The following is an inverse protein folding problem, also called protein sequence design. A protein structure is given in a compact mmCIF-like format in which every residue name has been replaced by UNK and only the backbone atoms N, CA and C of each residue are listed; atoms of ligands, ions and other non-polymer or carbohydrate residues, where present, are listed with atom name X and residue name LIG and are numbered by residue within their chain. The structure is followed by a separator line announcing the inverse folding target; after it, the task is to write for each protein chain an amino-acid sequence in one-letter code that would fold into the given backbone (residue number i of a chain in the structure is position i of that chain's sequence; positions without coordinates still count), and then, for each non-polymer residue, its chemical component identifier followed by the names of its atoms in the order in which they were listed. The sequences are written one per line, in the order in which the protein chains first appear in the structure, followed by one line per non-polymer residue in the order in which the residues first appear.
data_IF_162951837461
#
_entry.id   IF_162951837461
#
_cell.length_a   1.000
_cell.length_b   1.000
_cell.length_c   1.000
_cell.angle_alpha   90.00
_cell.angle_beta   90.00
_cell.angle_gamma   90.00
#
_symmetry.space_group_name_H-M   'P 1'
#
loop_
_entity.id
_entity.type
_entity.pdbx_description
1 polymer ?
#
# COMPACT_ATOMS: atom_id res chain seq x y z
N UNK A 1 4.43 2.21 10.54
CA UNK A 1 3.73 1.51 9.52
C UNK A 1 3.84 -0.12 9.16
N UNK A 2 4.83 -0.86 9.09
CA UNK A 2 4.95 -1.94 8.81
C UNK A 2 3.83 -2.57 10.18
N UNK A 3 4.14 -2.35 11.08
CA UNK A 3 2.82 -3.15 12.34
C UNK A 3 1.42 -2.78 11.29
N UNK A 4 0.91 -1.91 11.17
CA UNK A 4 -0.28 -1.55 10.51
C UNK A 4 -0.73 -1.80 9.10
N UNK A 5 0.51 -1.81 8.61
CA UNK A 5 -0.11 -3.10 7.02
C UNK A 5 0.18 -4.62 6.86
N UNK A 6 0.91 -5.13 8.03
CA UNK A 6 0.79 -6.68 8.40
C UNK A 6 -0.05 -6.69 9.26
N UNK A 7 -0.38 -5.96 10.08
CA UNK A 7 -1.40 -6.73 11.42
C UNK A 7 -2.49 -5.95 11.49
N UNK A 8 -2.67 -4.97 10.80
CA UNK A 8 -4.15 -4.56 10.48
C UNK A 8 -4.83 -4.06 9.12
N UNK A 9 -4.06 -4.33 7.97
CA UNK A 9 -4.59 -4.07 6.91
C UNK A 9 -5.41 -5.34 6.41
N UNK A 10 -7.15 -4.88 5.99
CA UNK A 10 -7.64 -6.18 5.55
C UNK A 10 -7.23 -6.98 4.17
N UNK A 11 -6.88 -6.24 3.00
CA UNK A 11 -6.27 -6.99 2.12
C UNK A 11 -5.06 -7.75 2.28
N UNK A 12 -4.06 -7.50 3.54
CA UNK A 12 -3.31 -8.51 3.86
C UNK A 12 -3.91 -9.58 4.77
N UNK A 13 -4.66 -9.49 5.66
CA UNK A 13 -4.98 -10.05 7.10
C UNK A 13 -5.86 -11.36 6.04
N UNK A 14 -6.85 -11.08 5.46
CA UNK A 14 -7.88 -11.93 4.94
C UNK A 14 -7.13 -13.15 4.25
N UNK A 15 -5.78 -13.05 3.48
CA UNK A 15 -5.00 -13.87 3.09
C UNK A 15 -4.74 -14.86 3.61
N UNK A 16 -4.24 -14.40 5.25
CA UNK A 16 -4.02 -15.25 6.43
C UNK A 16 -5.02 -16.24 7.26
N UNK A 17 -5.98 -15.37 7.09
CA UNK A 17 -7.56 -15.95 7.50
C UNK A 17 -7.65 -16.95 6.40
N UNK A 18 -7.75 -16.78 5.05
CA UNK A 18 -8.25 -18.36 4.61
C UNK A 18 -7.33 -19.48 4.31
N UNK A 19 -6.46 -19.09 5.54
CA UNK A 19 -5.70 -20.57 5.48
C UNK A 19 -6.08 -21.93 6.21
N UNK A 20 -5.77 -22.66 5.45
CA UNK A 20 -6.30 -24.14 6.16
C UNK A 20 -6.40 -24.38 7.45
N UNK A 21 -5.48 -23.33 8.46
CA UNK A 21 -4.68 -23.69 9.58
C UNK A 21 -4.33 -22.52 10.38
N UNK A 22 -4.39 -22.68 11.51
CA UNK A 22 -3.63 -21.19 11.62
C UNK A 22 -1.89 -21.46 12.18
N UNK A 23 -1.10 -22.61 12.15
CA UNK A 23 -0.01 -22.66 11.54
C UNK A 23 0.23 -22.96 10.29
N UNK A 24 -0.14 -22.75 9.11
CA UNK A 24 -0.26 -22.49 8.24
C UNK A 24 0.01 -20.80 7.81
N UNK A 25 -1.46 -20.37 8.04
CA UNK A 25 -1.42 -18.87 8.15
C UNK A 25 -0.16 -18.60 9.07
N UNK A 26 0.75 -18.44 9.72
CA UNK A 26 2.04 -18.48 10.73
C UNK A 26 3.27 -18.56 9.96
N UNK A 27 3.07 -19.94 9.17
CA UNK A 27 4.27 -20.37 8.36
C UNK A 27 3.99 -19.19 6.71
N UNK A 28 3.28 -18.95 6.55
CA UNK A 28 3.19 -18.43 5.39
C UNK A 28 3.50 -16.60 5.19
N UNK A 29 2.98 -16.17 6.73
CA UNK A 29 3.40 -14.62 7.17
C UNK A 29 4.94 -14.44 7.87
N UNK A 30 5.75 -15.59 8.23
CA UNK A 30 7.11 -15.74 8.35
C UNK A 30 7.61 -16.08 7.55
N UNK A 31 7.52 -16.70 6.03
CA UNK A 31 7.72 -16.87 5.06
C UNK A 31 7.71 -15.43 3.81
N UNK A 32 6.26 -15.02 3.95
CA UNK A 32 6.50 -13.83 3.86
C UNK A 32 7.57 -12.37 4.29
N UNK A 33 7.71 -12.55 5.02
CA UNK A 33 8.68 -11.81 6.08
C UNK A 33 9.94 -11.51 5.28
N UNK A 34 10.50 -12.67 5.64
CA UNK A 34 12.02 -13.71 4.90
C UNK A 34 11.78 -12.53 3.25
N UNK A 35 10.87 -13.26 2.54
CA UNK A 35 11.18 -12.85 1.07
C UNK A 35 11.14 -11.31 1.04
N UNK A 36 10.15 -10.56 2.05
CA UNK A 36 10.18 -9.24 1.78
C UNK A 36 11.73 -8.69 2.12
N UNK A 37 12.75 -9.42 3.26
CA UNK A 37 14.29 -8.61 3.08
C UNK A 37 14.80 -8.65 1.83
N UNK A 38 14.19 -9.39 0.80
CA UNK A 38 15.16 -9.66 -0.62
C UNK A 38 14.83 -8.96 -1.48
N UNK A 39 13.07 -7.88 -1.28
CA UNK A 39 12.67 -6.78 -1.87
C UNK A 39 13.66 -5.70 -2.28
N UNK A 40 14.61 -5.25 -1.02
CA UNK A 40 15.59 -3.95 -1.28
C UNK A 40 16.75 -4.40 -2.29
N UNK A 41 17.01 -5.69 -2.32
CA UNK A 41 17.91 -6.21 -3.42
C UNK A 41 17.79 -6.29 -4.89
N UNK A 42 16.32 -6.24 -4.77
CA UNK A 42 16.02 -6.72 -6.26
C UNK A 42 15.10 -4.93 -7.17
N UNK A 43 15.21 -4.14 -6.34
CA UNK A 43 14.53 -2.78 -6.19
C UNK A 43 15.52 -1.54 -6.12
N UNK A 44 15.78 -1.69 -4.73
CA UNK A 44 17.15 -0.95 -4.59
C UNK A 44 18.24 -0.71 -5.36
N UNK A 45 18.76 -1.76 -5.06
CA UNK A 45 20.65 -2.08 -6.07
C UNK A 45 20.13 -1.66 -7.69
N UNK A 46 19.24 -2.24 -8.54
CA UNK A 46 19.19 -1.47 -9.84
C UNK A 46 18.75 -0.27 -10.13
N UNK A 47 17.92 0.22 -9.04
CA UNK A 47 18.00 1.76 -8.89
C UNK A 47 19.03 2.85 -8.97
N UNK A 48 19.82 2.15 -8.12
CA UNK A 48 21.29 2.92 -7.12
C UNK A 48 21.95 2.72 -8.88
N UNK A 49 22.00 1.06 -9.49
CA UNK A 49 22.95 1.27 -10.00
C UNK A 49 22.60 2.46 -11.70
N UNK A 50 21.38 2.17 -12.09
CA UNK A 50 20.96 3.34 -12.78
C UNK A 50 21.39 4.84 -12.85
N UNK A 51 21.51 5.05 -11.54
CA UNK A 51 21.45 6.89 -10.98
C UNK A 51 22.90 6.79 -11.12
N UNK A 52 24.17 6.04 -10.63
CA UNK A 52 25.59 5.69 -11.32
C UNK A 52 25.84 5.69 -12.65
N UNK A 53 24.91 4.72 -13.68
CA UNK A 53 24.98 5.00 -15.03
C UNK A 53 24.83 6.22 -15.87
N UNK A 54 23.73 7.31 -15.01
CA UNK A 54 23.60 8.05 -15.59
C UNK A 54 24.31 9.09 -15.46
N UNK A 55 25.03 9.39 -14.37
CA UNK A 55 25.93 10.11 -13.99
C UNK A 55 27.19 10.18 -14.38
N UNK A 56 27.63 8.83 -15.03
CA UNK A 56 28.89 8.77 -16.04
C UNK A 56 28.66 8.51 -17.27
N UNK A 57 28.85 10.17 -18.54
CA UNK A 57 28.67 10.15 -19.69
C UNK A 57 29.45 9.16 -20.65
N UNK A 58 30.91 8.60 -19.67
CA UNK A 58 31.22 7.45 -20.47
C UNK A 58 31.17 6.11 -20.46
N UNK A 59 30.08 5.92 -19.31
CA UNK A 59 29.33 4.38 -19.01
C UNK A 59 28.36 4.15 -20.00
N UNK A 60 27.99 5.60 -19.94
CA UNK A 60 26.45 5.87 -20.82
C UNK A 60 26.49 5.68 -22.06
N UNK A 61 27.22 5.93 -22.77
CA UNK A 61 28.02 6.17 -24.42
C UNK A 61 28.69 4.53 -24.36
N UNK A 62 29.31 4.19 -23.72
CA UNK A 62 29.79 2.90 -23.80
C UNK A 62 28.80 1.73 -24.33
N UNK A 63 28.05 2.04 -22.79
CA UNK A 63 26.77 0.84 -23.05
C UNK A 63 25.69 1.03 -24.40
N UNK A 64 25.65 2.12 -25.54
CA UNK A 64 24.86 2.07 -26.20
C UNK A 64 23.50 2.57 -25.36
N UNK A 65 23.11 2.91 -24.38
CA UNK A 65 22.14 3.37 -23.73
C UNK A 65 21.17 4.06 -24.43
N UNK A 66 19.59 3.83 -24.65
CA UNK A 66 19.02 4.31 -24.96
C UNK A 66 17.57 4.92 -24.18
N UNK A 67 17.44 6.47 -24.26
CA UNK A 67 16.86 7.41 -23.25
C UNK A 67 17.47 8.11 -22.14
N UNK A 68 16.70 8.74 -21.03
CA UNK A 68 17.35 9.18 -20.29
C UNK A 68 16.31 9.51 -19.11
N UNK A 69 16.15 8.99 -17.87
CA UNK A 69 15.47 9.10 -16.85
C UNK A 69 15.53 10.77 -16.21
N UNK A 70 14.36 10.89 -16.90
CA UNK A 70 13.61 12.08 -16.07
C UNK A 70 13.21 12.22 -14.74
N UNK A 71 12.06 11.38 -14.82
CA UNK A 71 11.73 11.11 -13.28
C UNK A 71 12.31 9.64 -12.32
N UNK A 72 12.39 9.91 -11.36
CA UNK A 72 13.02 8.46 -10.47
C UNK A 72 11.68 7.16 -10.48
N UNK A 73 10.65 7.38 -10.82
CA UNK A 73 9.66 6.42 -11.15
C UNK A 73 9.96 5.60 -12.38
N UNK A 74 10.60 6.32 -13.37
CA UNK A 74 10.72 6.24 -15.17
C UNK A 74 12.16 4.81 -14.89
N UNK A 75 13.17 4.95 -13.42
CA UNK A 75 13.72 4.48 -13.43
C UNK A 75 13.66 2.52 -14.20
N UNK A 76 12.87 1.86 -13.37
CA UNK A 76 12.64 0.56 -13.66
C UNK A 76 12.51 0.13 -14.99
N UNK A 77 11.40 1.08 -15.60
CA UNK A 77 10.90 1.11 -16.74
C UNK A 77 12.32 1.00 -18.01
N UNK A 78 13.00 2.27 -17.55
CA UNK A 78 14.48 2.36 -18.49
C UNK A 78 15.22 1.35 -17.93
N UNK A 79 15.70 0.09 -17.04
CA UNK A 79 16.19 -0.55 -16.88
C UNK A 79 15.94 -1.69 -18.00
N UNK A 80 14.55 -2.29 -17.61
CA UNK A 80 14.11 -3.36 -18.64
C UNK A 80 14.14 -3.16 -19.52
N UNK A 81 13.89 -1.85 -20.71
CA UNK A 81 14.30 -1.23 -21.87
C UNK A 81 15.79 -1.75 -22.10
N UNK A 82 16.87 -1.32 -21.77
CA UNK A 82 18.59 -1.07 -21.63
C UNK A 82 18.73 -2.63 -21.69
N UNK A 83 18.40 -3.34 -20.52
CA UNK A 83 19.47 -4.63 -20.04
C UNK A 83 18.65 -5.37 -19.89
N UNK A 84 17.27 -5.74 -20.60
CA UNK A 84 16.45 -6.85 -20.29
C UNK A 84 16.84 -7.44 -22.30
N UNK A 85 16.89 -8.88 -22.31
CA UNK A 85 16.64 -9.41 -23.37
C UNK A 85 15.50 -9.32 -24.43
N UNK A 86 15.48 -8.98 -25.57
CA UNK A 86 13.97 -8.92 -26.24
C UNK A 86 12.68 -9.69 -25.67
N UNK A 87 13.39 -11.50 -25.40
CA UNK A 87 11.98 -12.14 -24.97
C UNK A 87 11.47 -12.27 -23.79
N UNK A 88 12.87 -12.09 -22.69
CA UNK A 88 12.83 -11.75 -21.22
C UNK A 88 12.20 -10.57 -20.96
N UNK A 89 11.91 -9.22 -22.03
CA UNK A 89 11.74 -8.08 -21.74
C UNK A 89 9.80 -8.17 -21.58
N UNK A 90 9.55 -9.17 -22.59
CA UNK A 90 8.00 -9.08 -22.76
C UNK A 90 7.64 -9.81 -21.52
N UNK A 91 8.19 -10.73 -20.91
CA UNK A 91 7.99 -12.00 -19.60
C UNK A 91 8.14 -10.77 -18.19
N UNK A 92 8.59 -9.72 -18.63
CA UNK A 92 8.88 -8.84 -17.69
C UNK A 92 7.81 -7.78 -17.28
N UNK A 93 7.49 -7.52 -18.38
CA UNK A 93 6.08 -6.78 -18.70
C UNK A 93 4.87 -7.41 -18.34
N UNK A 94 4.47 -8.87 -18.64
CA UNK A 94 3.73 -10.03 -18.31
C UNK A 94 3.93 -10.39 -16.58
N UNK A 95 4.84 -10.12 -15.88
CA UNK A 95 5.23 -10.13 -14.68
C UNK A 95 4.52 -8.91 -13.39
N UNK A 96 4.96 -7.68 -14.25
CA UNK A 96 4.62 -6.34 -13.59
C UNK A 96 3.17 -6.36 -14.03
N UNK A 97 2.66 -7.07 -14.89
CA UNK A 97 0.99 -6.95 -14.96
C UNK A 97 0.19 -7.46 -14.47
N UNK A 98 1.04 -8.85 -14.11
CA UNK A 98 0.43 -9.50 -13.28
C UNK A 98 0.42 -9.63 -11.77
N UNK A 99 1.41 -8.65 -11.36
CA UNK A 99 1.74 -8.81 -9.78
C UNK A 99 0.37 -7.09 -9.23
N UNK A 100 0.30 -6.28 -10.76
CA UNK A 100 -0.56 -5.57 -10.27
C UNK A 100 -2.44 -5.69 -10.33
N UNK A 101 -2.26 -6.39 -11.42
CA UNK A 101 -3.32 -7.20 -11.22
C UNK A 101 -4.01 -7.95 -10.01
N UNK A 102 -3.02 -8.53 -9.28
CA UNK A 102 -3.27 -9.19 -8.26
C UNK A 102 -3.52 -8.47 -7.15
N UNK A 103 -2.59 -7.43 -6.95
CA UNK A 103 -2.72 -6.80 -6.10
C UNK A 103 -4.13 -5.84 -5.83
N UNK A 104 -4.52 -5.36 -7.03
CA UNK A 104 -5.81 -4.52 -7.97
C UNK A 104 -6.65 -5.77 -7.14
N UNK A 105 -7.18 -6.81 -7.13
CA UNK A 105 -8.01 -7.63 -7.05
C UNK A 105 -8.34 -7.80 -5.74
N UNK A 106 -6.59 -7.61 -4.71
CA UNK A 106 -6.97 -8.04 -3.13
C UNK A 106 -7.59 -6.60 -2.67
N UNK A 107 -7.17 -5.66 -3.49
CA UNK A 107 -7.59 -4.23 -2.53
C UNK A 107 -9.35 -4.28 -2.58
N UNK A 108 -9.81 -4.50 -4.36
CA UNK A 108 -10.89 -4.61 -4.69
C UNK A 108 -12.39 -5.68 -4.12
N UNK A 109 -11.65 -6.72 -3.36
CA UNK A 109 -12.05 -7.76 -2.75
C UNK A 109 -12.11 -7.08 -1.53
N UNK A 110 -11.56 -6.64 -0.83
CA UNK A 110 -11.36 -6.17 0.50
C UNK A 110 -12.20 -4.87 0.63
N UNK A 111 -12.10 -3.65 -0.24
CA UNK A 111 -13.47 -2.95 -0.39
C UNK A 111 -14.81 -3.25 -0.40
N UNK A 112 -14.79 -4.22 -1.56
CA UNK A 112 -16.09 -4.97 -1.48
C UNK A 112 -16.44 -5.59 -0.28
N UNK A 113 -16.04 -6.44 0.65
CA UNK A 113 -16.17 -7.19 1.59
C UNK A 113 -16.73 -6.04 2.51
N UNK A 114 -15.72 -5.25 3.00
CA UNK A 114 -16.30 -4.17 3.83
C UNK A 114 -16.85 -3.24 3.79
N UNK A 115 -17.69 -2.85 2.41
CA UNK A 115 -18.79 -2.31 2.36
C UNK A 115 -19.95 -2.89 2.50
N UNK A 116 -20.14 -4.41 1.74
CA UNK A 116 -20.89 -5.08 1.89
C UNK A 116 -21.25 -5.78 3.33
N UNK A 117 -20.17 -5.83 3.84
CA UNK A 117 -20.45 -6.71 5.43
C UNK A 117 -20.78 -5.36 6.57
N UNK A 118 -20.34 -4.51 6.38
CA UNK A 118 -19.96 -3.34 7.46
C UNK A 118 -21.14 -2.42 7.11
N UNK A 119 -21.23 -2.12 5.92
CA UNK A 119 -22.52 -1.20 5.84
C UNK A 119 -23.66 -1.74 5.30
N UNK A 120 -23.42 -2.39 4.02
CA UNK A 120 -24.81 -2.90 2.98
C UNK A 120 -25.93 -3.47 4.52
N UNK A 121 -25.14 -4.80 4.81
CA UNK A 121 -25.86 -5.54 5.49
C UNK A 121 -26.31 -5.44 6.75
N UNK A 122 -25.42 -4.15 7.64
CA UNK A 122 -25.35 -3.77 8.71
C UNK A 122 -26.79 -2.60 9.28
N UNK A 123 -26.70 -1.81 8.16
CA UNK A 123 -27.40 -0.44 7.71
C UNK A 123 -28.42 -0.63 7.10
N UNK A 124 -28.48 -0.77 5.84
CA UNK A 124 -29.52 -0.64 4.66
C UNK A 124 -30.42 -1.86 4.57
N UNK A 125 -29.06 -3.30 4.62
CA UNK A 125 -30.48 -4.35 4.58
C UNK A 125 -30.12 -5.52 5.49
N UNK A 126 -30.03 -6.00 6.51
CA UNK A 126 -30.16 -6.46 7.63
C UNK A 126 -30.40 -8.30 7.15
N UNK A 127 -31.44 -8.04 6.21
CA UNK A 127 -32.29 -9.69 5.98
C UNK A 127 -31.61 -10.17 4.55
N UNK A 128 -30.47 -9.25 4.14
CA UNK A 128 -29.89 -9.64 3.49
C UNK A 128 -29.25 -11.05 2.47
N UNK A 129 -29.96 -11.35 1.62
CA UNK A 129 -29.84 -13.19 1.12
C UNK A 129 -28.22 -13.13 0.65
N UNK A 130 -27.25 -14.02 0.64
CA UNK A 130 -26.00 -14.59 0.31
C UNK A 130 -26.15 -14.08 -1.05
N UNK A 131 -26.80 -14.64 -1.93
CA UNK A 131 -27.16 -14.03 -3.48
C UNK A 131 -26.37 -12.30 -3.58
N UNK A 132 -27.64 -11.70 -2.67
CA UNK A 132 -27.81 -10.18 -2.78
C UNK A 132 -26.42 -9.73 -2.58
N UNK A 133 -25.91 -10.20 -1.39
CA UNK A 133 -24.65 -9.54 -0.89
C UNK A 133 -23.23 -9.40 -1.97
N UNK A 134 -23.44 -11.34 -2.71
CA UNK A 134 -22.40 -11.07 -3.66
C UNK A 134 -22.71 -10.05 -4.47
N UNK A 135 -23.79 -10.05 -5.12
CA UNK A 135 -24.10 -8.69 -6.12
C UNK A 135 -23.75 -7.58 -5.88
N UNK A 136 -24.10 -6.92 -4.70
CA UNK A 136 -23.72 -5.82 -4.20
C UNK A 136 -22.21 -5.53 -4.23
N UNK A 137 -21.52 -6.71 -3.19
CA UNK A 137 -20.06 -6.73 -3.42
C UNK A 137 -19.28 -6.33 -4.88
N UNK A 138 -20.02 -7.27 -5.83
CA UNK A 138 -19.36 -7.10 -7.03
C UNK A 138 -19.39 -5.64 -7.80
N UNK A 139 -20.51 -4.80 -7.83
CA UNK A 139 -21.17 -3.48 -7.96
C UNK A 139 -19.92 -2.39 -7.36
N UNK A 140 -19.95 -2.60 -5.79
CA UNK A 140 -18.96 -1.93 -5.31
C UNK A 140 -17.65 -2.25 -5.92
N UNK A 141 -17.14 -3.20 -5.93
CA UNK A 141 -15.85 -3.74 -6.76
C UNK A 141 -15.48 -3.01 -7.81
N UNK A 142 -16.61 -2.73 -9.08
CA UNK A 142 -17.24 -1.90 -10.04
C UNK A 142 -16.65 -0.87 -9.66
N UNK A 143 -17.42 -0.02 -8.81
CA UNK A 143 -17.49 1.26 -8.87
C UNK A 143 -15.95 1.69 -8.16
N UNK A 144 -15.97 0.89 -6.92
CA UNK A 144 -14.04 1.23 -6.71
C UNK A 144 -13.27 1.45 -7.88
N UNK A 145 -13.10 0.61 -8.59
CA UNK A 145 -12.29 0.46 -9.75
C UNK A 145 -12.45 2.02 -10.85
N UNK A 146 -13.46 2.30 -10.88
CA UNK A 146 -13.89 3.11 -11.71
C UNK A 146 -13.54 4.76 -11.03
N UNK A 147 -14.16 4.75 -9.98
CA UNK A 147 -13.32 5.79 -8.77
C UNK A 147 -12.29 6.08 -8.73
N UNK A 148 -11.45 4.14 -8.86
CA UNK A 148 -9.52 4.62 -9.15
C UNK A 148 -9.01 4.78 -9.88
N UNK A 149 -10.08 5.12 -11.37
CA UNK A 149 -9.07 5.36 -12.45
C UNK A 149 -9.40 6.99 -12.70
N UNK A 150 -10.49 7.23 -12.25
CA UNK A 150 -10.88 8.89 -11.98
C UNK A 150 -10.01 9.62 -11.46
N UNK A 151 -9.50 8.72 -9.95
CA UNK A 151 -8.87 9.23 -9.03
C UNK A 151 -7.52 9.63 -9.78
N UNK A 152 -7.13 8.68 -9.90
CA UNK A 152 -5.46 8.28 -10.08
C UNK A 152 -4.68 9.18 -11.17
N UNK A 153 -5.66 9.89 -11.95
CA UNK A 153 -4.36 11.44 -12.75
C UNK A 153 -4.24 12.76 -11.87
N UNK A 154 -5.28 13.13 -11.26
CA UNK A 154 -4.94 14.42 -10.70
C UNK A 154 -4.71 13.81 -9.26
N UNK A 155 -4.54 12.83 -8.82
CA UNK A 155 -3.91 12.84 -7.51
C UNK A 155 -2.78 12.82 -7.64
N UNK A 156 -1.88 11.24 -8.37
CA UNK A 156 -0.44 11.00 -8.82
C UNK A 156 0.03 11.38 -10.27
N UNK A 157 -1.01 11.71 -11.29
CA UNK A 157 -0.07 11.94 -12.50
C UNK A 157 1.09 13.11 -12.61
N UNK A 158 1.15 14.35 -11.46
CA UNK A 158 2.27 15.16 -11.99
C UNK A 158 3.42 14.29 -11.00
N UNK A 159 3.19 13.20 -10.21
CA UNK A 159 4.25 13.45 -8.77
C UNK A 159 5.52 12.52 -9.81
N UNK A 160 7.31 12.99 -9.11
CA UNK A 160 8.12 12.48 -9.52
C UNK A 160 8.12 11.28 -8.77
N UNK A 161 7.70 10.84 -7.85
CA UNK A 161 8.15 9.85 -6.82
C UNK A 161 6.39 9.19 -5.88
N UNK A 162 5.78 8.37 -7.15
CA UNK A 162 4.53 8.81 -6.37
C UNK A 162 4.17 7.58 -5.45
N UNK A 163 5.15 6.56 -5.35
CA UNK A 163 5.32 5.66 -3.82
C UNK A 163 5.38 6.35 -2.67
N UNK A 164 6.35 7.03 -2.61
CA UNK A 164 6.79 7.74 -1.28
C UNK A 164 5.46 8.60 -0.99
N UNK A 165 4.73 9.61 -2.08
CA UNK A 165 3.37 10.12 -1.58
C UNK A 165 2.58 9.45 -0.62
N UNK A 166 2.04 8.16 -1.82
CA UNK A 166 1.53 7.36 -1.36
C UNK A 166 1.88 6.60 -0.05
N UNK A 167 2.87 6.62 0.37
CA UNK A 167 3.66 6.25 2.17
C UNK A 167 3.08 7.47 2.98
N UNK A 168 3.46 8.58 2.31
CA UNK A 168 3.44 9.57 3.19
C UNK A 168 1.91 10.01 3.80
N UNK A 169 1.15 9.59 3.02
CA UNK A 169 -0.29 9.75 3.13
C UNK A 169 -1.16 8.93 4.18
N UNK A 170 -0.46 7.59 3.23
CA UNK A 170 -0.82 6.42 4.23
C UNK A 170 -0.31 6.44 5.56
N UNK A 171 0.90 7.15 5.97
CA UNK A 171 1.17 7.67 7.39
C UNK A 171 0.44 8.39 8.04
N UNK A 172 -0.38 9.03 7.49
CA UNK A 172 -1.74 10.06 8.31
C UNK A 172 -2.69 9.04 9.23
N UNK A 173 -3.07 7.58 8.60
CA UNK A 173 -3.80 6.81 8.79
C UNK A 173 -3.22 5.66 9.80
N UNK A 174 -2.12 5.32 9.23
CA UNK A 174 -1.92 4.34 10.30
C UNK A 174 -1.20 4.39 11.38
N UNK A 175 -0.86 5.55 12.04
CA UNK A 175 -0.82 5.76 13.66
C UNK A 175 -2.18 5.50 14.33
N UNK A 176 -2.95 6.39 13.59
CA UNK A 176 -4.67 5.86 14.40
C UNK A 176 -5.18 4.24 14.28
N UNK A 177 -4.88 3.89 13.40
CA UNK A 177 -4.99 1.81 13.25
C UNK A 177 -4.17 1.53 13.80
N UNK A 178 -3.08 1.53 14.17
CA UNK A 178 -2.11 0.72 15.13
C UNK A 178 -2.76 1.31 16.89
N UNK A 179 -3.14 2.66 17.43
CA UNK A 179 -3.75 2.98 18.26
C UNK A 179 -4.65 2.40 18.79
N UNK A 180 -6.01 2.12 18.09
CA UNK A 180 -7.01 1.93 17.92
C UNK A 180 -7.05 0.06 18.08
N UNK A 181 -6.58 -0.52 17.19
CA UNK A 181 -6.50 -1.62 17.10
C UNK A 181 -5.48 -2.62 18.05
N UNK A 182 -4.57 -1.95 18.86
CA UNK A 182 -3.42 -1.91 19.22
C UNK A 182 -3.40 -2.33 20.79
N UNK A 183 -4.14 -0.99 21.14
CA UNK A 183 -5.01 -0.35 22.46
C UNK A 183 -6.41 -1.79 22.78
N UNK A 184 -7.00 -1.75 21.86
CA UNK A 184 -8.46 -2.35 21.38
C UNK A 184 -8.00 -3.71 22.05
N UNK A 185 -6.95 -4.18 21.34
CA UNK A 185 -6.67 -5.80 21.53
C UNK A 185 -6.06 -6.26 22.79
N UNK A 186 -4.67 -4.98 23.82
CA UNK A 186 -4.25 -5.41 24.47
C UNK A 186 -4.27 -4.47 25.70
N UNK A 187 -5.18 -3.77 25.38
CA UNK A 187 -5.32 -2.54 26.71
C UNK A 187 -7.57 -2.96 27.38
N UNK A 188 -7.50 -3.32 28.57
CA UNK A 188 -8.41 -3.77 28.88
C UNK A 188 -9.72 -2.87 29.51
N UNK A 189 -8.82 -1.61 28.92
CA UNK A 189 -9.57 -0.32 29.97
C UNK A 189 -9.56 0.73 28.44
N UNK A 190 -9.26 0.24 27.59
CA UNK A 190 -9.74 0.72 25.82
C UNK A 190 -10.93 1.05 25.61
N UNK A 191 -11.71 2.30 25.57
CA UNK A 191 -13.12 2.46 25.56
C UNK A 191 -12.94 2.70 23.83
N UNK A 192 -15.09 2.73 23.61
CA UNK A 192 -15.16 2.71 22.57
C UNK A 192 -15.08 4.12 21.71
N UNK A 193 -15.38 5.46 22.92
CA UNK A 193 -15.42 6.64 22.79
C UNK A 193 -13.56 7.14 22.49
N UNK A 194 -12.41 6.41 23.30
CA UNK A 194 -11.47 7.03 22.86
C UNK A 194 -11.16 6.66 21.60
N UNK A 195 -11.52 5.16 20.93
CA UNK A 195 -11.27 4.64 20.12
C UNK A 195 -11.58 5.49 18.61
N UNK A 196 -13.11 6.46 18.78
CA UNK A 196 -13.91 7.06 17.78
C UNK A 196 -13.03 8.53 18.26
N UNK A 197 -12.49 8.93 18.81
CA UNK A 197 -11.64 10.24 18.74
C UNK A 197 -10.28 10.06 18.27
N UNK A 198 -9.61 8.92 18.98
CA UNK A 198 -8.59 8.47 18.00
C UNK A 198 -8.58 8.64 16.54
N UNK A 199 -9.81 7.84 16.08
CA UNK A 199 -9.86 8.04 14.26
C UNK A 199 -10.11 8.79 13.68
N UNK A 200 -11.04 9.83 14.48
CA UNK A 200 -11.32 11.33 14.11
C UNK A 200 -9.88 12.44 14.31
N UNK A 201 -9.11 11.67 15.17
CA UNK A 201 -8.15 13.03 15.23
C UNK A 201 -6.82 12.76 14.42
N UNK A 202 -6.70 11.54 14.08
CA UNK A 202 -5.58 10.82 13.24
C UNK A 202 -5.68 11.75 12.35
N UNK A 203 -6.64 11.96 10.97
CA UNK A 203 -5.98 12.46 9.76
C UNK A 203 -5.94 13.98 10.05
N UNK A 204 -6.46 14.98 11.20
CA UNK A 204 -5.97 15.91 11.60
C UNK A 204 -4.70 16.95 11.41
N UNK A 205 -3.88 15.39 12.87
CA UNK A 205 -3.23 15.28 13.14
C UNK A 205 -2.05 15.00 12.28
N UNK A 206 -2.40 14.28 11.11
CA UNK A 206 -1.30 14.33 10.08
C UNK A 206 -1.14 15.28 9.25
N UNK A 207 -2.10 16.09 9.32
CA UNK A 207 -2.23 17.64 8.28
C UNK A 207 -1.20 18.64 9.16
N UNK A 208 -1.48 18.64 10.62
CA UNK A 208 -1.24 19.20 11.41
C UNK A 208 0.51 19.18 11.06
N UNK A 209 1.15 18.37 11.52
CA UNK A 209 2.50 17.76 11.57
C UNK A 209 3.03 17.82 10.37
N UNK A 210 2.48 17.50 9.35
CA UNK A 210 2.59 18.00 7.92
C UNK A 210 3.49 19.70 7.29
N UNK A 211 2.57 20.20 7.73
CA UNK A 211 2.58 21.90 8.11
C UNK A 211 3.59 22.16 8.85
N UNK A 212 3.62 21.95 10.26
CA UNK A 212 4.44 22.53 11.04
C UNK A 212 6.13 21.91 11.16
N UNK A 213 5.90 20.73 10.58
CA UNK A 213 7.36 19.75 10.53
C UNK A 213 7.72 19.78 8.90
N UNK A 214 7.41 20.14 7.87
CA UNK A 214 7.55 19.82 6.78
C UNK A 214 8.99 19.01 6.56
N UNK A 215 10.16 19.80 6.83
CA UNK A 215 11.54 18.64 6.81
C UNK A 215 11.69 17.51 7.25
N UNK A 216 10.76 17.36 8.24
CA UNK A 216 11.14 16.03 9.24
C UNK A 216 10.43 14.78 8.32
N UNK A 217 11.37 13.93 7.90
CA UNK A 217 10.69 12.70 7.57
C UNK A 217 9.11 12.26 7.76
N UNK A 218 8.32 11.85 6.69
CA UNK A 218 7.11 11.14 6.99
C UNK A 218 6.78 10.12 8.51
N UNK A 219 7.98 9.52 8.47
CA UNK A 219 8.04 8.15 9.47
C UNK A 219 8.25 8.81 10.86
N UNK A 220 9.10 9.71 11.14
CA UNK A 220 9.38 9.91 12.17
C UNK A 220 7.87 11.17 12.79
N UNK A 221 7.13 11.80 11.69
CA UNK A 221 5.70 12.69 11.82
C UNK A 221 4.99 11.35 12.14
N UNK A 222 5.17 10.19 11.57
CA UNK A 222 4.25 9.35 11.88
C UNK A 222 4.17 8.38 13.59
N UNK A 223 5.02 8.44 14.24
CA UNK A 223 5.91 8.31 15.38
C UNK A 223 5.55 9.43 16.23
N UNK A 224 5.34 10.60 16.29
CA UNK A 224 4.89 11.82 17.33
C UNK A 224 3.54 11.78 16.41
N UNK A 225 2.85 11.31 15.63
CA UNK A 225 0.85 11.38 16.06
C UNK A 225 0.94 9.92 16.34
N UNK A 226 1.50 8.91 16.32
CA UNK A 226 1.21 7.32 17.00
C UNK A 226 1.20 7.83 18.89
N UNK A 227 2.28 8.25 19.18
CA UNK A 227 2.55 8.65 21.11
C UNK A 227 1.42 9.18 21.60
N UNK A 228 1.16 10.67 20.64
CA UNK A 228 0.07 11.66 21.02
C UNK A 228 -1.25 11.20 21.02
N UNK A 229 -1.29 10.00 19.94
CA UNK A 229 -3.01 9.60 20.20
C UNK A 229 -3.27 8.29 21.04
N UNK A 230 -1.97 8.05 21.79
CA UNK A 230 -1.63 6.80 22.44
C UNK A 230 -2.20 6.97 23.80
N UNK A 231 -1.99 8.42 24.56
CA UNK A 231 -2.20 8.97 25.83
C UNK A 231 -3.39 9.29 25.41
#
# INVERSE_FOLDING_TARGET
TNLGYWGFNQYIIQKGLAAKSINEAKKGLVFAGFLKILIPFIVVLPGICAYYIMQDPQAFSSMHLAGNIERADDAYPWLIRNFTPTGIKGLSFAALAAAIISSLASMFNSTSTLFTMDIYKKYINKEAKDKTLVNVGRVVAVAALVIALIAVEPLLGGLDQAFQYIQEYSGFIYPGIIVVFGLGLLWKRASSTAAVWTAILTIPMGVLFKVMLPDVAFQFRAGYIFIILFV
#
